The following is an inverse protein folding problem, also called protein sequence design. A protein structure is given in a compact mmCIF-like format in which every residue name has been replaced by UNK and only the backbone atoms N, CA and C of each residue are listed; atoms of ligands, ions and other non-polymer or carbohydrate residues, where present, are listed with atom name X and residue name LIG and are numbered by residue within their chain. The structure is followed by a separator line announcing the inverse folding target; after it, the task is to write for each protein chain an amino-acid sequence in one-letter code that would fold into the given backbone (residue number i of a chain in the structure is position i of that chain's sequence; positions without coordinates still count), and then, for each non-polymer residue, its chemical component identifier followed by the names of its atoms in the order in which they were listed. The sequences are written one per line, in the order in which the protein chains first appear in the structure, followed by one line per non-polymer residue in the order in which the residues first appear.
data_IF_259393344771
#
_entry.id   IF_259393344771
#
_cell.length_a   1.000
_cell.length_b   1.000
_cell.length_c   1.000
_cell.angle_alpha   90.00
_cell.angle_beta   90.00
_cell.angle_gamma   90.00
#
_symmetry.space_group_name_H-M   'P 1'
#
loop_
_entity.id
_entity.type
_entity.pdbx_description
1 polymer ?
#
# COMPACT_ATOMS: atom_id res chain seq x y z
N UNK A 1 9.04 14.31 -2.42
CA UNK A 1 8.61 15.08 -3.13
C UNK A 1 6.60 14.33 -3.98
N UNK A 2 6.38 13.13 -3.23
CA UNK A 2 5.43 12.83 -4.17
C UNK A 2 4.36 13.07 -3.11
N UNK A 3 4.22 14.02 -1.85
CA UNK A 3 2.88 14.64 -1.19
C UNK A 3 2.54 15.70 -1.59
N UNK A 4 3.84 16.70 -2.27
CA UNK A 4 3.44 18.15 -2.91
C UNK A 4 2.45 17.75 -4.72
N UNK A 5 3.55 16.95 -5.31
CA UNK A 5 2.99 16.72 -6.44
C UNK A 5 1.25 16.08 -6.52
N UNK A 6 1.05 14.93 -5.35
CA UNK A 6 -0.40 14.30 -5.27
C UNK A 6 -1.22 15.83 -4.88
N UNK A 7 -0.87 16.69 -3.91
CA UNK A 7 -1.57 17.95 -3.68
C UNK A 7 -1.75 19.07 -4.66
N UNK A 8 -0.78 19.12 -5.79
CA UNK A 8 -1.36 19.20 -6.65
C UNK A 8 -2.66 19.01 -7.48
N UNK A 9 -2.62 17.57 -7.84
CA UNK A 9 -3.67 16.96 -8.56
C UNK A 9 -5.07 17.15 -7.79
N UNK A 10 -5.07 17.69 -6.30
CA UNK A 10 -6.16 17.40 -5.56
C UNK A 10 -6.84 18.91 -5.51
N UNK A 11 -6.01 20.10 -5.92
CA UNK A 11 -6.71 21.16 -5.90
C UNK A 11 -6.83 22.00 -4.30
N UNK A 12 -8.05 22.58 -4.40
CA UNK A 12 -9.00 22.71 -2.95
C UNK A 12 -9.98 22.19 -2.46
N UNK A 13 -10.16 21.08 -3.19
CA UNK A 13 -10.89 19.91 -2.96
C UNK A 13 -10.65 19.66 -1.51
N UNK A 14 -9.70 19.75 -0.80
CA UNK A 14 -9.76 19.30 0.56
C UNK A 14 -9.49 19.98 1.54
N UNK A 15 -8.79 21.46 1.40
CA UNK A 15 -8.26 22.57 2.00
C UNK A 15 -8.92 22.66 3.70
N UNK A 16 -8.05 21.94 4.95
CA UNK A 16 -8.37 22.22 5.89
C UNK A 16 -8.65 21.38 6.84
N UNK A 17 -8.75 19.86 5.81
CA UNK A 17 -9.54 18.57 6.09
C UNK A 17 -8.45 17.80 6.93
N UNK A 18 -7.06 17.65 6.46
CA UNK A 18 -5.64 17.36 7.11
C UNK A 18 -4.75 17.81 7.19
N UNK A 19 -3.60 17.63 7.89
CA UNK A 19 -2.15 18.09 8.30
C UNK A 19 -1.28 17.72 6.80
N UNK A 20 -0.59 18.88 6.05
CA UNK A 20 0.06 19.02 5.19
C UNK A 20 1.34 18.55 5.53
N UNK A 21 1.97 18.87 6.55
CA UNK A 21 3.33 18.76 6.95
C UNK A 21 3.45 17.28 7.45
N UNK A 22 2.37 17.06 7.78
CA UNK A 22 2.91 15.56 8.32
C UNK A 22 3.13 14.09 7.52
N UNK A 23 3.51 13.34 8.05
CA UNK A 23 3.69 11.78 7.48
C UNK A 23 2.24 11.53 6.83
N UNK A 24 2.21 11.39 5.68
CA UNK A 24 1.31 10.83 4.56
C UNK A 24 1.39 9.30 4.51
N UNK A 25 0.48 8.47 4.45
CA UNK A 25 0.34 7.03 4.68
C UNK A 25 -0.71 6.69 3.72
N UNK A 26 -0.94 5.39 3.01
CA UNK A 26 -0.28 4.63 2.77
C UNK A 26 1.31 4.62 2.02
N UNK A 27 2.65 3.88 2.60
CA UNK A 27 3.85 3.61 1.86
C UNK A 27 3.66 2.75 0.64
N UNK A 28 2.52 1.85 0.23
CA UNK A 28 2.82 0.88 -0.68
C UNK A 28 1.11 0.80 -0.46
N UNK A 29 0.59 0.07 -1.70
CA UNK A 29 -0.69 -0.94 -2.15
C UNK A 29 -0.82 -1.79 -3.17
N UNK A 30 -1.32 -2.86 -2.00
CA UNK A 30 -2.07 -4.08 -2.91
C UNK A 30 -3.05 -4.11 -3.34
N UNK A 31 -3.41 -5.69 -3.62
CA UNK A 31 -4.74 -5.60 -3.65
C UNK A 31 -5.40 -6.39 -1.94
N UNK A 32 -6.17 -5.71 -1.68
CA UNK A 32 -7.35 -5.24 -0.62
C UNK A 32 -8.59 -5.77 -0.60
N UNK A 33 -9.22 -6.06 -1.93
CA UNK A 33 -10.68 -6.95 -2.10
C UNK A 33 -10.37 -8.46 -3.13
N UNK A 34 -11.41 -9.29 -2.58
CA UNK A 34 -11.95 -10.38 -3.17
C UNK A 34 -11.04 -11.22 -2.96
N UNK A 35 -10.04 -11.14 -1.87
CA UNK A 35 -9.26 -12.11 -1.43
C UNK A 35 -9.53 -13.66 -1.22
N UNK A 36 -9.15 -14.42 -0.77
CA UNK A 36 -9.62 -15.84 -0.76
C UNK A 36 -9.14 -16.12 0.67
N UNK A 37 -9.93 -16.39 1.70
CA UNK A 37 -9.52 -17.47 3.18
C UNK A 37 -9.95 -18.10 3.02
N UNK A 38 -8.84 -19.49 3.47
CA UNK A 38 -9.23 -20.65 3.44
C UNK A 38 -9.05 -20.85 4.76
N UNK A 39 -9.38 -21.48 6.01
CA UNK A 39 -9.24 -22.09 6.74
C UNK A 39 -9.78 -23.20 7.33
N UNK A 40 -9.40 -24.01 8.46
CA UNK A 40 -10.36 -25.10 9.06
C UNK A 40 -11.91 -24.66 9.42
N UNK A 41 -11.55 -23.75 10.15
CA UNK A 41 -13.43 -23.16 10.29
C UNK A 41 -14.13 -22.59 8.88
N UNK A 42 -13.48 -22.46 7.89
CA UNK A 42 -13.76 -21.72 6.74
C UNK A 42 -13.74 -22.88 5.58
N UNK A 43 -13.91 -24.06 5.04
CA UNK A 43 -13.09 -24.91 4.43
C UNK A 43 -14.08 -25.60 3.20
N UNK A 44 -14.56 -24.54 2.69
CA UNK A 44 -15.27 -23.69 1.04
C UNK A 44 -14.86 -22.87 0.87
N UNK A 45 -13.66 -21.51 1.77
CA UNK A 45 -13.50 -20.30 1.89
C UNK A 45 -14.31 -19.87 1.78
N UNK A 46 -14.12 -18.15 2.12
CA UNK A 46 -14.64 -17.12 1.82
C UNK A 46 -13.91 -16.14 1.35
N UNK A 47 -14.51 -14.82 0.59
CA UNK A 47 -13.97 -13.98 -0.30
C UNK A 47 -14.08 -12.50 1.35
N UNK A 48 -12.51 -12.50 1.76
CA UNK A 48 -12.29 -11.08 2.81
C UNK A 48 -12.12 -10.24 1.81
N UNK A 49 -12.07 -8.91 2.40
CA UNK A 49 -11.57 -7.30 1.99
C UNK A 49 -11.10 -6.66 3.37
N UNK A 50 -10.21 -6.14 2.92
CA UNK A 50 -9.26 -4.83 4.21
C UNK A 50 -7.91 -5.09 3.45
N UNK A 51 -7.20 -4.36 3.98
CA UNK A 51 -5.72 -3.75 4.20
C UNK A 51 -5.29 -5.38 4.87
N UNK A 52 -5.68 -5.82 5.45
CA UNK A 52 -5.21 -7.08 6.09
C UNK A 52 -5.09 -7.94 5.08
N UNK A 53 -5.45 -7.94 4.06
CA UNK A 53 -5.46 -8.84 2.82
C UNK A 53 -4.20 -8.48 2.05
N UNK A 54 -3.72 -7.02 1.60
CA UNK A 54 -2.83 -6.20 1.28
C UNK A 54 -1.71 -6.49 2.16
N UNK A 55 -1.56 -6.48 3.43
CA UNK A 55 -0.14 -6.55 4.40
C UNK A 55 0.60 -8.00 3.91
N UNK A 56 -0.13 -9.05 3.94
CA UNK A 56 0.94 -10.50 3.88
C UNK A 56 0.82 -10.38 2.14
N UNK A 57 0.24 -10.02 1.09
CA UNK A 57 0.90 -9.92 0.25
C UNK A 57 1.84 -9.02 -0.21
N UNK A 58 1.99 -7.78 0.45
CA UNK A 58 3.52 -6.98 0.01
C UNK A 58 4.63 -8.07 0.72
N UNK A 59 4.46 -8.21 2.02
CA UNK A 59 5.36 -8.93 2.81
C UNK A 59 5.92 -10.02 1.95
N UNK A 60 4.76 -10.88 1.21
CA UNK A 60 5.09 -12.00 0.46
C UNK A 60 6.05 -11.92 -0.45
N UNK A 61 5.62 -10.71 -1.34
CA UNK A 61 6.93 -10.05 -2.20
C UNK A 61 8.15 -9.96 -1.68
N UNK A 62 7.68 -9.28 -0.62
CA UNK A 62 9.25 -8.90 -0.12
C UNK A 62 9.98 -10.05 0.38
N UNK A 63 9.65 -10.95 1.01
CA UNK A 63 9.98 -12.47 1.30
C UNK A 63 10.66 -13.19 -0.04
N UNK A 64 9.71 -13.10 -1.26
CA UNK A 64 11.11 -13.83 -2.81
C UNK A 64 11.77 -13.01 -3.12
N UNK A 65 11.78 -11.35 -2.60
CA UNK A 65 13.00 -10.69 -3.03
C UNK A 65 14.04 -10.94 -2.33
N UNK A 66 13.87 -11.27 -0.79
CA UNK A 66 15.10 -11.81 -0.22
C UNK A 66 15.47 -12.68 -0.01
N UNK A 67 14.73 -14.05 -0.62
CA UNK A 67 15.29 -15.26 -0.92
C UNK A 67 16.31 -15.31 -2.25
N UNK A 68 15.75 -14.18 -3.52
CA UNK A 68 16.60 -14.31 -4.43
C UNK A 68 17.99 -13.34 -4.54
N UNK A 69 17.81 -12.28 -3.42
CA UNK A 69 19.09 -12.19 -2.65
C UNK A 69 19.82 -12.67 -1.97
N UNK A 70 19.70 -13.65 -0.90
CA UNK A 70 20.51 -14.65 -0.63
C UNK A 70 20.98 -15.69 -1.34
N UNK A 71 19.60 -16.14 -2.55
CA UNK A 71 20.41 -17.29 -2.89
C UNK A 71 22.00 -16.55 -4.09
N UNK A 72 21.59 -15.28 -4.09
CA UNK A 72 22.74 -14.49 -5.04
C UNK A 72 23.95 -13.92 -4.37
N UNK A 73 24.10 -14.43 -2.80
CA UNK A 73 25.16 -14.16 -1.36
C UNK A 73 24.61 -12.33 -1.14
N UNK A 74 23.76 -11.40 -1.63
CA UNK A 74 23.42 -10.40 -1.29
C UNK A 74 22.87 -10.27 0.11
N UNK A 75 22.93 -9.20 0.52
CA UNK A 75 22.18 -8.92 1.74
C UNK A 75 20.75 -8.26 1.77
N UNK A 76 19.68 -9.10 2.94
CA UNK A 76 18.85 -8.93 2.71
C UNK A 76 18.11 -7.34 2.43
N UNK A 77 16.68 -7.53 1.99
CA UNK A 77 16.25 -5.90 2.21
C UNK A 77 15.98 -5.49 3.43
N UNK A 78 16.42 -4.65 4.37
CA UNK A 78 16.25 -3.89 5.75
C UNK A 78 14.72 -2.58 5.46
N UNK A 79 15.34 -1.79 6.41
CA UNK A 79 14.22 -0.92 6.43
C UNK A 79 13.91 -0.06 5.07
N UNK A 80 12.89 -0.84 4.36
CA UNK A 80 12.25 -0.56 3.65
C UNK A 80 11.82 0.89 2.60
N UNK A 81 11.47 1.64 3.64
CA UNK A 81 11.34 2.88 3.57
C UNK A 81 12.18 4.12 2.57
N UNK A 82 13.38 3.86 2.76
CA UNK A 82 14.39 4.33 1.58
C UNK A 82 14.58 4.08 0.56
N UNK A 83 14.38 2.78 0.03
CA UNK A 83 14.41 2.38 -1.21
C UNK A 83 13.27 2.79 -1.90
N UNK A 84 11.89 3.09 -1.33
CA UNK A 84 10.80 2.42 -1.68
C UNK A 84 10.83 4.19 -1.99
N UNK A 85 11.01 5.20 -1.91
CA UNK A 85 10.94 6.58 -1.84
C UNK A 85 12.36 6.57 -2.86
N UNK A 86 13.54 5.96 -3.19
CA UNK A 86 14.16 6.25 -4.36
C UNK A 86 13.48 6.24 -5.86
N UNK A 87 14.13 6.59 -6.90
CA UNK A 87 14.07 6.48 -8.18
C UNK A 87 13.61 5.05 -8.47
N UNK A 88 14.70 4.52 -8.02
CA UNK A 88 14.67 2.92 -8.78
C UNK A 88 13.26 2.11 -7.56
N UNK A 89 12.93 2.64 -6.54
CA UNK A 89 11.93 1.85 -5.93
C UNK A 89 10.36 2.06 -6.44
N UNK A 90 10.12 3.31 -6.87
CA UNK A 90 9.57 3.76 -7.77
C UNK A 90 9.29 3.27 -9.46
N UNK A 91 9.99 2.96 -10.19
CA UNK A 91 10.04 2.71 -10.94
C UNK A 91 9.71 1.18 -10.85
N UNK A 92 9.96 0.57 -9.77
CA UNK A 92 9.70 -0.71 -9.61
C UNK A 92 8.00 -0.81 -9.35
N UNK A 93 7.51 -0.38 -8.74
CA UNK A 93 5.97 -0.01 -8.57
C UNK A 93 5.16 0.18 -9.49
N UNK A 94 4.20 -0.25 -9.43
CA UNK A 94 2.79 0.33 -10.40
C UNK A 94 2.28 1.53 -9.95
N UNK A 95 2.39 2.86 -10.88
CA UNK A 95 1.58 3.65 -10.45
C UNK A 95 0.15 4.19 -10.10
N UNK A 96 -0.29 3.96 -8.78
CA UNK A 96 -2.22 3.68 -8.96
C UNK A 96 -3.44 5.14 -9.14
N UNK A 97 -3.33 5.78 -9.90
CA UNK A 97 -3.88 7.52 -10.31
C UNK A 97 -5.50 7.65 -10.40
N UNK A 98 -6.25 6.44 -9.86
CA UNK A 98 -7.76 6.29 -10.38
C UNK A 98 -8.53 6.16 -9.02
N UNK A 99 -8.12 5.76 -7.62
CA UNK A 99 -8.26 5.50 -6.55
C UNK A 99 -8.47 6.43 -5.36
N UNK A 100 -10.21 6.83 -5.14
CA UNK A 100 -10.09 7.72 -4.03
C UNK A 100 -10.65 6.89 -2.89
N UNK A 101 -9.67 6.97 -1.44
CA UNK A 101 -10.63 6.18 -0.28
C UNK A 101 -11.83 7.52 0.03
N UNK A 102 -12.82 6.59 0.12
CA UNK A 102 -14.01 7.22 1.17
C UNK A 102 -13.86 7.39 2.36
N UNK A 103 -13.48 8.43 2.93
CA UNK A 103 -14.03 8.60 4.56
C UNK A 103 -14.98 9.22 4.76
N UNK A 104 -16.32 8.14 5.02
CA UNK A 104 -17.53 8.35 5.49
C UNK A 104 -17.66 9.19 6.59
N UNK A 105 -17.90 9.89 6.45
CA UNK A 105 -18.56 11.07 7.64
C UNK A 105 -20.39 10.46 7.14
N UNK A 106 -20.77 10.03 8.05
CA UNK A 106 -22.21 9.30 7.86
C UNK A 106 -23.02 10.90 8.82
N UNK A 107 -22.95 11.60 8.51
CA UNK A 107 -24.18 12.33 9.05
C UNK A 107 -25.31 12.17 8.48
N UNK A 108 -26.36 11.56 9.39
CA UNK A 108 -27.91 11.42 8.48
C UNK A 108 -28.48 12.20 7.77
N UNK A 109 -28.86 12.10 6.73
CA UNK A 109 -30.50 12.41 6.11
C UNK A 109 -31.20 11.49 5.94
#
# INVERSE_FOLDING_TARGET
ADVKSYLATLGSTSSGMFNRTGRVFPDVSAQGNHSKLLCSQLPQGELVDGTSCSSPTFASIVALLNDRLIAAGKPQLGFLNTFLYSAKGRAALNDTTLASRLSSHNIVG
#
